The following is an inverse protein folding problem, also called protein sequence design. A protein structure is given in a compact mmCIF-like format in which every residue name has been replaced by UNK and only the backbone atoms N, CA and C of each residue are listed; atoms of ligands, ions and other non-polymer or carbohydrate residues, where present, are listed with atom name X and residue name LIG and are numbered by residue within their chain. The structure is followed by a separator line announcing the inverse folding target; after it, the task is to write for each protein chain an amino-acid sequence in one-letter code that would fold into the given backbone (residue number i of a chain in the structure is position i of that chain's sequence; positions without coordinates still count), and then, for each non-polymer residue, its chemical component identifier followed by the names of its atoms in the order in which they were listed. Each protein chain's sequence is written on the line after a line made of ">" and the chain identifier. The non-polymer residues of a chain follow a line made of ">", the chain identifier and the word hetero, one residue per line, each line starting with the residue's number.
data_IF_368874627880
#
_entry.id   IF_368874627880
#
_cell.length_a   1.000
_cell.length_b   1.000
_cell.length_c   1.000
_cell.angle_alpha   90.00
_cell.angle_beta   90.00
_cell.angle_gamma   90.00
#
_symmetry.space_group_name_H-M   'P 1'
#
loop_
_entity.id
_entity.type
_entity.pdbx_description
1 polymer ?
#
# COMPACT_ATOMS: atom_id res chain seq x y z
N UNK A 1 19.99 7.91 0.68
CA UNK A 1 18.75 8.13 0.92
C UNK A 1 18.14 7.75 1.85
N UNK A 2 17.50 6.52 2.31
CA UNK A 2 17.07 6.22 3.66
C UNK A 2 18.16 6.75 4.72
N UNK A 3 19.35 6.74 5.05
CA UNK A 3 20.22 6.47 5.85
C UNK A 3 20.54 8.02 5.90
N UNK A 4 20.36 8.71 4.98
CA UNK A 4 20.40 10.40 5.04
C UNK A 4 19.52 11.04 5.14
N UNK A 5 18.08 10.60 4.69
CA UNK A 5 16.73 10.99 5.63
C UNK A 5 17.02 10.27 7.11
N UNK A 6 17.65 9.80 7.64
CA UNK A 6 16.78 9.71 8.91
C UNK A 6 17.93 10.05 10.09
N UNK A 7 19.14 10.39 8.81
CA UNK A 7 20.22 11.79 9.42
C UNK A 7 19.69 12.86 9.73
N UNK A 8 18.55 13.31 8.77
CA UNK A 8 18.07 14.15 9.02
C UNK A 8 16.47 14.39 9.72
N UNK A 9 16.74 13.48 10.99
CA UNK A 9 15.42 12.98 11.78
C UNK A 9 13.97 12.77 10.59
N UNK A 10 13.90 12.64 9.71
CA UNK A 10 12.57 12.71 8.77
C UNK A 10 13.11 11.03 8.71
N UNK A 11 11.47 10.48 9.42
CA UNK A 11 10.63 9.34 9.10
C UNK A 11 10.03 9.04 7.82
N UNK A 12 11.07 8.58 7.14
CA UNK A 12 10.17 8.24 5.98
C UNK A 12 10.41 6.42 5.53
N UNK A 13 8.55 5.72 5.25
CA UNK A 13 8.65 4.05 5.32
C UNK A 13 9.70 4.36 3.87
N UNK A 14 10.34 2.80 4.21
CA UNK A 14 10.87 2.39 2.81
C UNK A 14 10.49 2.10 1.87
N UNK A 15 8.91 1.38 1.92
CA UNK A 15 8.04 1.72 0.43
C UNK A 15 7.98 2.91 -0.29
N UNK A 16 8.10 4.04 0.35
CA UNK A 16 7.89 5.42 -0.58
C UNK A 16 9.70 5.50 -0.96
N UNK A 17 10.55 5.17 -0.01
CA UNK A 17 11.93 5.75 -0.79
C UNK A 17 12.13 4.64 -2.20
N UNK A 18 11.56 3.42 -1.99
CA UNK A 18 11.59 2.38 -3.26
C UNK A 18 10.98 2.93 -4.25
N UNK A 19 9.63 3.38 -3.75
CA UNK A 19 8.74 3.94 -4.64
C UNK A 19 9.42 5.24 -5.63
N UNK A 20 9.93 6.51 -4.67
CA UNK A 20 10.72 6.89 -5.23
C UNK A 20 11.74 7.12 -6.17
N UNK A 21 12.35 5.82 -5.98
CA UNK A 21 13.73 5.66 -6.68
C UNK A 21 13.14 4.85 -7.67
N UNK A 22 12.23 3.91 -8.18
CA UNK A 22 11.69 3.91 -9.36
C UNK A 22 11.20 4.95 -9.99
N UNK A 23 10.40 5.82 -9.59
CA UNK A 23 9.93 7.31 -10.27
C UNK A 23 10.99 8.01 -10.83
N UNK A 24 11.56 8.53 -9.92
CA UNK A 24 13.19 8.85 -10.48
C UNK A 24 13.84 8.45 -11.83
N UNK A 25 14.26 6.91 -11.31
CA UNK A 25 14.52 6.38 -12.57
C UNK A 25 13.48 6.01 -14.00
N UNK A 26 12.44 6.25 -13.82
CA UNK A 26 11.51 6.05 -15.37
C UNK A 26 11.78 7.30 -15.92
N UNK A 27 11.89 7.10 -17.05
CA UNK A 27 12.13 7.74 -18.31
C UNK A 27 10.58 7.74 -18.99
N UNK A 28 10.35 8.87 -19.31
CA UNK A 28 8.58 9.01 -20.56
C UNK A 28 9.29 9.33 -21.68
N UNK A 29 9.38 8.25 -22.81
CA UNK A 29 9.65 8.45 -24.31
C UNK A 29 8.96 9.59 -24.96
N UNK A 30 10.13 10.11 -26.20
CA UNK A 30 9.18 11.33 -26.84
C UNK A 30 7.80 11.13 -27.59
N UNK A 31 7.34 9.69 -27.92
CA UNK A 31 5.68 9.85 -28.52
C UNK A 31 4.90 9.82 -27.03
N UNK A 32 5.36 9.26 -26.00
CA UNK A 32 4.75 9.36 -24.76
C UNK A 32 4.85 10.86 -23.98
N UNK A 33 5.61 11.84 -23.92
CA UNK A 33 5.64 13.28 -24.20
C UNK A 33 4.90 13.75 -24.92
N UNK A 34 4.68 13.94 -26.13
CA UNK A 34 4.05 14.63 -28.04
C UNK A 34 2.61 14.16 -27.54
N UNK A 35 2.18 13.08 -27.28
CA UNK A 35 0.53 12.76 -27.45
C UNK A 35 0.14 13.26 -25.76
N UNK A 36 0.97 13.28 -25.14
CA UNK A 36 0.72 13.96 -23.50
C UNK A 36 0.18 15.40 -23.21
N UNK A 37 1.17 16.37 -24.25
CA UNK A 37 1.54 17.87 -24.61
C UNK A 37 0.42 17.93 -25.81
N UNK A 38 -0.17 17.15 -26.74
CA UNK A 38 -1.25 17.33 -27.74
C UNK A 38 -2.29 17.07 -26.86
N UNK A 39 -2.50 16.40 -26.01
CA UNK A 39 -4.22 16.06 -25.37
C UNK A 39 -4.33 16.69 -24.22
N UNK A 40 -3.02 16.90 -23.51
CA UNK A 40 -3.30 17.82 -22.09
C UNK A 40 -4.34 18.82 -22.32
N UNK A 41 -3.64 20.17 -23.02
CA UNK A 41 -4.26 21.37 -22.67
C UNK A 41 -5.73 21.17 -22.81
N UNK A 42 -6.29 20.69 -24.03
CA UNK A 42 -7.96 20.50 -24.46
C UNK A 42 -9.06 19.66 -22.92
N UNK A 43 -8.55 18.70 -22.35
CA UNK A 43 -8.64 18.12 -21.00
C UNK A 43 -8.44 19.03 -19.70
N UNK A 44 -7.28 19.90 -19.89
CA UNK A 44 -7.03 21.07 -18.36
C UNK A 44 -7.89 21.56 -17.94
N UNK A 45 -8.38 22.44 -19.27
CA UNK A 45 -8.88 23.77 -19.11
C UNK A 45 -10.65 23.18 -18.69
N UNK A 46 -10.85 22.08 -18.59
CA UNK A 46 -12.37 21.89 -18.10
C UNK A 46 -12.35 22.07 -16.40
N UNK A 47 -13.84 22.36 -15.96
CA UNK A 47 -13.82 22.34 -14.40
C UNK A 47 -14.24 21.08 -13.85
N UNK A 48 -13.28 19.94 -14.12
CA UNK A 48 -13.35 18.74 -13.34
C UNK A 48 -12.47 18.30 -12.09
N UNK A 49 -12.93 17.11 -11.67
CA UNK A 49 -11.53 16.03 -10.55
C UNK A 49 -10.31 16.39 -11.34
N UNK A 50 -9.65 15.71 -10.93
CA UNK A 50 -8.08 15.76 -11.67
C UNK A 50 -8.36 13.83 -12.25
N UNK A 51 -9.19 13.31 -11.11
CA UNK A 51 -9.62 11.91 -11.39
C UNK A 51 -10.02 11.45 -12.48
N UNK A 52 -11.02 12.82 -12.81
CA UNK A 52 -11.86 12.23 -14.39
C UNK A 52 -11.26 12.84 -15.62
N UNK A 53 -10.02 13.86 -15.55
CA UNK A 53 -9.24 14.46 -16.19
C UNK A 53 -8.06 13.34 -16.58
N UNK A 54 -7.32 12.89 -15.85
CA UNK A 54 -6.90 11.33 -15.93
C UNK A 54 -7.49 10.62 -16.88
N UNK A 55 -8.27 10.39 -16.43
CA UNK A 55 -9.55 9.27 -17.17
C UNK A 55 -9.98 9.94 -18.13
N UNK A 56 -10.12 10.93 -18.40
CA UNK A 56 -10.51 11.69 -20.29
C UNK A 56 -9.23 11.35 -20.68
N UNK A 57 -8.21 11.92 -20.79
CA UNK A 57 -6.81 11.57 -20.99
C UNK A 57 -6.43 10.63 -21.47
N UNK A 58 -6.86 9.58 -20.54
CA UNK A 58 -6.47 7.82 -21.12
C UNK A 58 -7.14 7.44 -21.89
N UNK A 59 -8.22 8.21 -22.48
CA UNK A 59 -9.52 7.49 -23.03
C UNK A 59 -9.19 8.52 -24.70
N UNK A 60 -8.36 8.92 -24.28
CA UNK A 60 -7.98 10.25 -25.98
C UNK A 60 -7.60 9.11 -27.27
N UNK A 61 -7.45 9.13 -28.73
CA UNK A 61 -7.37 8.00 -29.56
C UNK A 61 -5.70 7.97 -29.37
N UNK A 62 -4.99 7.54 -30.07
CA UNK A 62 -3.34 7.21 -30.25
C UNK A 62 -2.54 7.18 -28.96
N UNK A 63 -3.05 6.97 -28.07
CA UNK A 63 -2.52 6.69 -26.48
C UNK A 63 -1.30 5.83 -27.03
N UNK A 64 -0.02 6.05 -26.82
CA UNK A 64 1.06 5.35 -26.14
C UNK A 64 1.10 4.14 -25.10
N UNK A 65 1.34 3.23 -25.13
CA UNK A 65 1.73 2.44 -24.32
C UNK A 65 2.74 2.74 -22.98
N UNK A 66 1.89 2.86 -21.83
CA UNK A 66 2.68 3.72 -20.53
C UNK A 66 2.86 2.92 -19.65
N UNK A 67 3.53 2.65 -18.75
CA UNK A 67 3.31 2.60 -17.54
C UNK A 67 3.16 3.02 -16.29
N UNK A 68 2.57 3.21 -15.07
CA UNK A 68 1.73 3.98 -14.06
C UNK A 68 3.03 5.25 -13.51
N UNK A 69 4.37 4.84 -13.84
CA UNK A 69 5.60 5.68 -13.17
C UNK A 69 5.72 6.49 -14.32
N UNK A 70 5.65 6.02 -15.72
CA UNK A 70 5.73 7.14 -16.59
C UNK A 70 4.19 8.00 -16.73
N UNK A 71 2.90 7.70 -16.64
CA UNK A 71 1.72 8.40 -16.59
C UNK A 71 2.31 9.35 -15.95
N UNK A 72 2.28 9.02 -14.50
CA UNK A 72 2.66 9.89 -13.02
C UNK A 72 3.99 11.12 -13.47
N UNK A 73 4.95 10.49 -14.03
CA UNK A 73 6.01 11.45 -14.79
C UNK A 73 5.64 12.27 -15.50
N UNK A 74 4.93 12.20 -16.28
CA UNK A 74 3.94 12.89 -17.42
C UNK A 74 3.75 14.17 -16.78
N UNK A 75 2.57 13.77 -15.92
CA UNK A 75 2.37 14.66 -14.93
C UNK A 75 2.65 15.64 -14.40
N UNK A 76 3.82 15.13 -13.74
CA UNK A 76 4.97 16.01 -12.70
C UNK A 76 5.55 16.80 -13.59
N UNK A 77 6.05 16.36 -14.89
CA UNK A 77 6.98 17.32 -16.32
C UNK A 77 5.73 18.60 -16.24
N UNK A 78 4.73 18.24 -16.55
CA UNK A 78 3.79 19.40 -16.96
C UNK A 78 3.52 19.85 -15.51
N UNK A 79 4.37 20.43 -14.59
CA UNK A 79 3.96 20.72 -13.32
C UNK A 79 2.39 20.38 -12.86
N UNK A 80 2.23 19.47 -12.86
CA UNK A 80 0.74 19.10 -11.85
C UNK A 80 0.88 17.98 -11.61
N UNK A 81 0.24 17.76 -9.94
CA UNK A 81 0.39 17.06 -9.16
C UNK A 81 -0.61 16.19 -9.06
N UNK A 82 -0.69 14.69 -9.28
CA UNK A 82 -1.57 13.94 -8.99
C UNK A 82 -0.85 12.81 -8.13
N UNK A 83 -1.53 12.12 -7.45
CA UNK A 83 -0.97 10.81 -6.69
C UNK A 83 -0.64 9.38 -7.28
N UNK A 84 0.49 8.95 -6.93
CA UNK A 84 0.82 7.75 -7.96
C UNK A 84 -0.52 6.81 -8.03
N UNK A 85 -1.12 6.60 -6.60
CA UNK A 85 -2.50 6.06 -6.98
C UNK A 85 -3.71 6.55 -8.05
N UNK A 86 -3.75 7.29 -8.29
CA UNK A 86 -4.42 8.00 -9.24
C UNK A 86 -4.43 7.48 -10.22
N UNK A 87 -2.89 7.70 -10.96
CA UNK A 87 -2.57 7.21 -12.42
C UNK A 87 -2.48 5.79 -12.50
N UNK A 88 -2.24 5.33 -10.84
CA UNK A 88 -2.11 3.16 -10.97
C UNK A 88 -3.64 2.68 -11.72
N UNK A 89 -4.81 3.66 -10.76
CA UNK A 89 -6.23 3.21 -11.87
C UNK A 89 -7.00 3.77 -12.16
N UNK A 90 -6.51 4.57 -12.68
CA UNK A 90 -6.88 5.63 -14.14
C UNK A 90 -6.18 4.51 -15.40
N UNK A 91 -4.79 4.14 -15.12
CA UNK A 91 -4.11 2.68 -16.31
C UNK A 91 -4.85 1.93 -16.17
N UNK A 92 -5.03 1.18 -14.95
CA UNK A 92 -5.74 0.12 -14.82
C UNK A 92 -7.24 0.12 -15.29
N UNK A 93 -8.39 1.27 -14.85
CA UNK A 93 -9.08 1.20 -15.64
C UNK A 93 -9.62 1.58 -17.22
N UNK A 94 -8.55 2.02 -17.21
CA UNK A 94 -8.66 1.96 -19.17
C UNK A 94 -7.96 1.29 -19.86
N UNK A 95 -7.44 -0.07 -19.30
CA UNK A 95 -7.02 -0.94 -20.38
C UNK A 95 -8.32 -1.88 -20.49
N UNK A 96 -9.56 -1.30 -20.07
CA UNK A 96 -10.72 -1.81 -20.85
C UNK A 96 -11.18 -3.39 -19.88
N UNK A 97 -10.39 -3.61 -18.83
CA UNK A 97 -10.55 -4.71 -17.89
C UNK A 97 -11.50 -4.75 -17.23
N UNK A 98 -12.63 -4.79 -17.55
CA UNK A 98 -14.39 -4.40 -16.67
C UNK A 98 -14.31 -5.95 -17.17
N UNK A 99 -14.37 -6.64 -15.55
CA UNK A 99 -15.36 -7.87 -15.31
C UNK A 99 -16.02 -7.90 -15.82
N UNK A 100 -16.48 -9.00 -16.84
CA UNK A 100 -17.52 -9.55 -17.32
C UNK A 100 -18.61 -10.00 -16.19
N UNK A 101 -19.91 -9.97 -16.31
CA UNK A 101 -20.85 -9.97 -15.30
C UNK A 101 -20.99 -11.81 -14.93
N UNK A 102 -20.55 -12.26 -15.60
CA UNK A 102 -20.07 -14.19 -15.54
C UNK A 102 -18.80 -14.00 -14.69
N UNK A 103 -17.68 -13.10 -15.25
CA UNK A 103 -16.90 -12.95 -14.27
C UNK A 103 -17.18 -12.84 -12.62
N UNK A 104 -17.12 -11.35 -12.81
CA UNK A 104 -18.20 -11.04 -11.14
C UNK A 104 -18.57 -12.11 -10.49
N UNK A 105 -19.71 -12.69 -11.23
CA UNK A 105 -20.79 -13.56 -10.30
C UNK A 105 -19.97 -15.08 -9.94
N UNK A 106 -18.70 -15.46 -11.21
CA UNK A 106 -18.10 -16.15 -10.26
C UNK A 106 -17.23 -16.07 -9.22
N UNK A 107 -16.38 -15.13 -9.33
CA UNK A 107 -15.45 -14.32 -8.34
C UNK A 107 -16.49 -14.41 -7.22
N UNK A 108 -17.16 -13.69 -7.00
CA UNK A 108 -18.37 -13.81 -5.96
C UNK A 108 -18.68 -14.86 -4.81
N UNK A 109 -18.62 -15.85 -6.36
CA UNK A 109 -19.21 -17.10 -5.71
C UNK A 109 -17.92 -18.09 -5.07
N UNK A 110 -16.60 -17.56 -5.83
CA UNK A 110 -15.53 -18.51 -5.75
C UNK A 110 -15.49 -17.87 -4.02
N UNK A 111 -15.90 -16.56 -3.96
CA UNK A 111 -15.07 -15.32 -2.33
C UNK A 111 -15.69 -16.33 -1.35
N UNK A 112 -17.73 -16.61 -1.55
CA UNK A 112 -18.31 -17.05 -0.88
C UNK A 112 -17.75 -18.28 -0.35
N UNK A 113 -17.61 -19.29 -1.31
CA UNK A 113 -17.37 -20.67 -1.47
C UNK A 113 -16.28 -20.72 -0.53
N UNK A 114 -15.03 -19.90 -0.18
CA UNK A 114 -14.04 -19.85 0.20
C UNK A 114 -14.31 -20.52 1.59
N UNK A 115 -15.01 -18.98 2.45
CA UNK A 115 -15.04 -18.80 3.40
C UNK A 115 -16.60 -18.17 3.97
N UNK A 116 -17.69 -18.80 4.08
CA UNK A 116 -18.58 -19.08 4.31
C UNK A 116 -19.24 -18.36 5.14
N UNK A 117 -18.80 -18.10 6.55
CA UNK A 117 -19.11 -17.82 7.81
C UNK A 117 -17.85 -16.69 8.41
N UNK A 118 -17.12 -15.95 6.95
CA UNK A 118 -16.45 -15.03 7.19
C UNK A 118 -15.48 -14.99 8.38
N UNK A 119 -15.06 -15.80 8.87
CA UNK A 119 -14.02 -16.24 9.77
C UNK A 119 -12.42 -15.90 9.97
N UNK A 120 -12.55 -15.92 8.54
CA UNK A 120 -10.91 -15.56 7.81
C UNK A 120 -10.95 -14.20 6.89
N UNK A 121 -9.79 -13.46 7.64
CA UNK A 121 -9.18 -12.47 7.02
C UNK A 121 -9.39 -11.94 5.20
N UNK A 122 -9.59 -11.01 4.78
CA UNK A 122 -9.66 -10.71 3.84
C UNK A 122 -8.74 -11.15 2.99
N UNK A 123 -7.84 -10.92 3.16
CA UNK A 123 -5.96 -11.12 2.79
C UNK A 123 -5.78 -12.58 2.61
N UNK A 124 -6.09 -13.33 3.44
CA UNK A 124 -5.76 -14.62 3.11
C UNK A 124 -6.72 -15.42 2.34
N UNK A 125 -8.20 -14.90 2.25
CA UNK A 125 -9.28 -15.45 1.55
C UNK A 125 -8.69 -14.44 0.15
N UNK A 126 -8.64 -13.70 -0.04
CA UNK A 126 -7.56 -13.10 -1.45
C UNK A 126 -6.91 -13.92 -1.94
N UNK A 127 -6.20 -14.67 -1.30
CA UNK A 127 -4.95 -15.46 -1.32
C UNK A 127 -5.37 -16.57 -1.75
N UNK A 128 -6.45 -17.74 -0.73
CA UNK A 128 -6.87 -18.39 -1.63
C UNK A 128 -7.73 -18.34 -3.27
N UNK A 129 -8.24 -17.35 -3.11
CA UNK A 129 -9.22 -17.48 -4.51
C UNK A 129 -8.34 -17.35 -5.58
N UNK A 130 -6.81 -16.29 -5.19
CA UNK A 130 -5.85 -16.14 -6.25
C UNK A 130 -5.17 -17.35 -6.53
N UNK A 131 -5.04 -18.63 -5.61
CA UNK A 131 -4.72 -20.03 -5.35
C UNK A 131 -5.85 -20.87 -6.09
N UNK A 132 -7.11 -20.80 -5.88
CA UNK A 132 -8.54 -21.40 -6.43
C UNK A 132 -7.89 -21.94 -8.11
N UNK A 133 -8.37 -23.16 -8.65
CA UNK A 133 -7.76 -23.71 -10.01
C UNK A 133 -8.83 -22.24 -10.95
N UNK A 134 -10.14 -22.31 -10.61
CA UNK A 134 -10.86 -21.32 -11.28
C UNK A 134 -10.42 -19.63 -11.15
N UNK A 135 -9.71 -19.33 -9.84
CA UNK A 135 -9.45 -18.07 -9.75
C UNK A 135 -8.43 -17.64 -10.63
N UNK A 136 -7.26 -18.83 -10.90
CA UNK A 136 -6.54 -18.47 -11.24
C UNK A 136 -6.24 -18.24 -12.96
N UNK A 137 -7.55 -18.65 -13.72
CA UNK A 137 -7.87 -18.00 -14.83
C UNK A 137 -8.03 -17.07 -15.22
N UNK A 138 -8.29 -15.90 -13.78
CA UNK A 138 -8.48 -14.55 -13.53
C UNK A 138 -7.60 -13.65 -13.32
N UNK A 139 -8.02 -12.93 -14.04
CA UNK A 139 -6.36 -11.89 -13.61
C UNK A 139 -6.60 -11.04 -12.31
N UNK A 140 -5.82 -11.03 -11.91
CA UNK A 140 -5.54 -10.46 -10.33
C UNK A 140 -7.06 -8.94 -10.13
N UNK A 141 -6.21 -8.27 -11.52
CA UNK A 141 -7.09 -6.76 -11.96
C UNK A 141 -8.69 -6.95 -11.88
N UNK A 142 -9.21 -8.39 -12.44
CA UNK A 142 -10.38 -8.79 -13.00
C UNK A 142 -11.31 -9.13 -11.18
N UNK A 143 -10.59 -10.01 -10.68
CA UNK A 143 -10.73 -9.97 -8.86
C UNK A 143 -11.21 -9.21 -8.45
N UNK A 144 -10.08 -8.08 -8.39
CA UNK A 144 -9.92 -6.43 -7.80
C UNK A 144 -11.33 -5.68 -7.88
N UNK A 145 -11.49 -5.74 -9.33
CA UNK A 145 -12.63 -5.16 -9.96
C UNK A 145 -13.92 -5.91 -9.77
N UNK A 146 -14.01 -6.93 -9.63
CA UNK A 146 -15.25 -7.76 -9.56
C UNK A 146 -15.72 -7.67 -7.79
N UNK A 147 -14.72 -7.25 -7.25
CA UNK A 147 -14.50 -7.50 -5.27
C UNK A 147 -14.87 -5.85 -5.18
N UNK A 148 -14.69 -4.92 -5.97
CA UNK A 148 -14.58 -3.51 -5.63
C UNK A 148 -16.07 -3.14 -5.85
N UNK A 149 -16.58 -3.35 -4.47
CA UNK A 149 -18.14 -3.53 -3.95
C UNK A 149 -18.08 -2.85 -2.22
N UNK A 150 -18.69 -1.92 -1.51
CA UNK A 150 -18.60 -1.92 -0.44
C UNK A 150 -18.83 -3.19 0.80
N UNK A 151 -19.26 -4.37 0.28
CA UNK A 151 -19.26 -5.03 0.85
C UNK A 151 -18.04 -6.12 1.07
N UNK A 152 -17.35 -6.04 0.33
CA UNK A 152 -16.07 -6.87 -0.30
C UNK A 152 -14.79 -6.34 0.41
N UNK A 153 -14.61 -4.80 -0.23
CA UNK A 153 -13.48 -4.02 0.16
C UNK A 153 -11.99 -4.60 0.12
N UNK A 154 -11.61 -4.59 -1.39
CA UNK A 154 -10.15 -4.98 -1.76
C UNK A 154 -9.24 -3.94 -2.38
N UNK A 155 -8.20 -3.69 -1.23
CA UNK A 155 -7.83 -2.58 -1.70
C UNK A 155 -6.48 -3.10 -2.29
N UNK A 156 -5.59 -2.21 -3.16
CA UNK A 156 -4.81 -2.54 -3.86
C UNK A 156 -3.40 -3.17 -2.85
N UNK A 157 -3.47 -2.33 -1.74
CA UNK A 157 -2.17 -2.98 -0.61
C UNK A 157 -2.72 -4.57 -0.27
N UNK A 158 -3.90 -5.11 -0.01
CA UNK A 158 -4.42 -6.55 0.01
C UNK A 158 -4.22 -7.41 -1.05
N UNK A 159 -4.08 -6.78 -2.48
CA UNK A 159 -3.98 -7.41 -3.75
C UNK A 159 -2.13 -7.59 -3.74
N UNK A 160 -1.52 -6.99 -3.61
CA UNK A 160 0.23 -7.08 -3.71
C UNK A 160 0.78 -7.74 -2.59
N UNK A 161 -0.02 -7.91 -1.74
CA UNK A 161 0.86 -8.59 -0.43
C UNK A 161 0.47 -9.98 -0.64
N UNK A 162 -0.89 -10.04 -1.51
CA UNK A 162 -1.86 -11.67 -1.48
C UNK A 162 -0.58 -11.81 -2.87
N UNK A 163 -0.46 -10.96 -3.91
CA UNK A 163 0.40 -11.49 -5.17
C UNK A 163 1.94 -12.16 -4.88
N UNK A 164 1.86 -11.05 -3.79
CA UNK A 164 3.72 -11.17 -3.13
C UNK A 164 3.77 -12.38 -2.72
N UNK A 165 2.98 -13.03 -1.67
CA UNK A 165 2.93 -14.32 -0.91
C UNK A 165 2.74 -15.25 -1.75
N UNK A 166 1.95 -15.15 -3.07
CA UNK A 166 1.89 -16.43 -3.95
C UNK A 166 2.96 -16.86 -4.81
N UNK A 167 3.78 -14.92 -5.38
CA UNK A 167 4.98 -15.71 -5.64
C UNK A 167 6.18 -15.44 -4.71
N UNK A 168 6.24 -16.05 -3.98
CA UNK A 168 7.23 -16.28 -2.56
C UNK A 168 7.40 -17.59 -2.89
N UNK A 169 8.81 -17.82 -3.05
CA UNK A 169 9.31 -18.99 -3.34
C UNK A 169 9.33 -19.74 -1.95
N UNK A 170 9.01 -20.86 -1.93
CA UNK A 170 8.58 -22.23 -0.62
C UNK A 170 9.01 -23.43 -1.07
N UNK A 171 9.94 -23.65 -0.57
CA UNK A 171 10.81 -25.16 -0.33
C UNK A 171 9.81 -26.25 0.35
N UNK A 172 10.10 -27.27 -0.28
CA UNK A 172 9.40 -28.94 0.66
C UNK A 172 9.96 -28.60 2.43
N UNK A 173 10.91 -28.10 2.31
CA UNK A 173 11.98 -27.82 3.78
C UNK A 173 10.70 -26.52 4.57
N UNK A 174 10.55 -25.85 4.05
CA UNK A 174 9.96 -24.26 4.64
C UNK A 174 8.45 -24.96 4.73
N UNK A 175 7.70 -26.04 4.16
CA UNK A 175 6.47 -26.32 4.33
C UNK A 175 6.65 -27.45 5.70
N UNK A 176 7.91 -27.87 5.29
CA UNK A 176 7.78 -29.35 6.58
C UNK A 176 8.16 -28.83 7.85
N UNK A 177 9.16 -27.45 8.18
CA UNK A 177 9.37 -26.97 9.05
C UNK A 177 8.00 -26.49 9.87
N UNK A 178 7.47 -25.48 8.90
CA UNK A 178 6.14 -24.62 9.56
C UNK A 178 5.23 -25.62 9.96
N UNK A 179 4.31 -26.43 9.22
CA UNK A 179 4.22 -27.81 9.64
C UNK A 179 5.00 -28.29 11.03
N UNK A 180 5.73 -28.45 11.32
CA UNK A 180 6.36 -29.17 12.58
C UNK A 180 5.84 -28.30 13.29
N UNK A 181 6.11 -27.21 13.06
CA UNK A 181 5.85 -25.79 14.50
C UNK A 181 4.38 -25.53 14.57
N UNK A 182 3.34 -26.28 13.61
CA UNK A 182 1.95 -25.48 14.10
C UNK A 182 1.22 -25.97 15.41
N UNK A 183 1.62 -27.08 15.88
CA UNK A 183 0.93 -27.79 17.13
C UNK A 183 1.33 -27.05 18.38
N UNK A 184 2.76 -25.90 18.13
CA UNK A 184 3.07 -25.20 19.07
C UNK A 184 2.66 -23.52 18.66
N UNK A 185 1.85 -23.31 17.66
CA UNK A 185 0.95 -22.33 17.27
C UNK A 185 -0.44 -21.84 17.63
N UNK A 186 -0.59 -20.79 18.71
CA UNK A 186 -2.27 -20.69 19.24
C UNK A 186 -1.86 -19.11 18.58
N UNK A 187 -2.37 -18.62 17.01
CA UNK A 187 -2.37 -17.59 16.70
C UNK A 187 -4.05 -16.92 16.56
N UNK A 188 -4.72 -17.58 17.59
CA UNK A 188 -5.94 -16.99 17.91
C UNK A 188 -6.22 -16.38 19.99
N UNK A 189 -4.96 -16.32 19.84
CA UNK A 189 -4.29 -15.39 21.37
C UNK A 189 -5.00 -14.62 21.07
N UNK A 190 -4.33 -13.62 22.67
CA UNK A 190 -3.89 -11.84 22.77
C UNK A 190 -3.09 -11.46 21.01
N UNK A 191 -3.32 -10.19 20.68
CA UNK A 191 -2.22 -9.76 19.95
C UNK A 191 -0.81 -9.63 20.46
N UNK A 192 -0.62 -9.58 21.64
CA UNK A 192 0.77 -9.80 22.15
C UNK A 192 1.68 -11.01 22.13
N UNK A 193 0.53 -12.07 22.72
CA UNK A 193 0.96 -13.60 22.59
C UNK A 193 1.46 -13.73 20.94
N UNK A 194 0.51 -13.60 20.04
CA UNK A 194 0.75 -14.00 18.33
C UNK A 194 1.78 -13.03 18.52
N UNK A 195 2.18 -12.29 18.38
CA UNK A 195 3.42 -11.04 18.48
C UNK A 195 4.36 -12.28 18.50
N UNK A 196 4.39 -12.58 20.12
CA UNK A 196 5.56 -13.69 20.40
C UNK A 196 5.85 -14.96 20.11
N UNK A 197 4.67 -15.28 19.57
CA UNK A 197 4.82 -16.63 18.82
C UNK A 197 5.29 -17.01 17.54
N UNK A 198 4.99 -15.89 17.06
CA UNK A 198 5.71 -15.59 15.42
C UNK A 198 7.11 -15.01 15.70
N UNK A 199 7.67 -14.63 16.76
CA UNK A 199 9.14 -14.14 17.14
C UNK A 199 9.63 -15.47 17.07
N UNK A 200 9.02 -16.09 18.32
CA UNK A 200 9.55 -17.92 18.80
C UNK A 200 10.18 -18.58 17.10
N UNK A 201 8.68 -18.83 16.39
CA UNK A 201 8.87 -19.40 15.38
C UNK A 201 9.97 -18.87 14.44
N UNK A 202 10.14 -17.28 14.18
CA UNK A 202 11.53 -16.90 13.89
C UNK A 202 12.58 -17.11 14.29
N UNK A 203 12.96 -17.50 15.28
CA UNK A 203 14.34 -17.63 15.99
C UNK A 203 14.22 -19.27 16.61
N UNK A 204 13.40 -19.91 15.90
CA UNK A 204 13.61 -21.28 15.88
C UNK A 204 15.10 -21.95 14.85
N UNK A 205 15.70 -22.63 15.51
CA UNK A 205 17.11 -22.76 14.95
C UNK A 205 17.09 -23.31 13.56
N UNK A 206 15.71 -24.28 13.22
CA UNK A 206 15.83 -24.38 11.80
C UNK A 206 14.98 -23.39 11.07
N UNK A 207 14.52 -22.10 11.38
CA UNK A 207 14.03 -20.97 10.41
C UNK A 207 14.94 -21.27 9.28
N UNK A 208 14.19 -20.76 8.26
CA UNK A 208 14.93 -20.55 6.96
C UNK A 208 15.68 -18.94 6.86
N UNK A 209 16.91 -18.76 6.58
CA UNK A 209 17.24 -18.06 6.74
C UNK A 209 17.15 -16.40 5.18
N UNK A 210 15.85 -17.17 4.62
CA UNK A 210 15.70 -16.39 3.47
C UNK A 210 14.12 -15.58 3.77
N UNK A 211 13.57 -15.69 5.04
CA UNK A 211 12.51 -15.63 5.83
C UNK A 211 11.88 -14.05 5.25
N UNK A 212 10.74 -13.93 4.19
CA UNK A 212 10.61 -12.54 4.13
C UNK A 212 9.12 -12.41 5.05
N UNK A 213 8.18 -10.93 4.47
CA UNK A 213 7.10 -10.83 4.85
C UNK A 213 6.66 -11.73 4.00
N UNK A 214 6.47 -11.70 2.98
CA UNK A 214 5.99 -12.63 2.01
C UNK A 214 5.93 -14.08 2.30
N UNK A 215 6.95 -14.81 2.58
CA UNK A 215 7.57 -15.97 2.38
C UNK A 215 6.77 -16.37 3.53
N UNK A 216 6.98 -15.82 5.00
CA UNK A 216 5.76 -15.86 5.88
C UNK A 216 4.37 -16.06 6.22
N UNK A 217 4.03 -15.16 5.48
CA UNK A 217 2.77 -14.90 5.23
C UNK A 217 1.85 -16.12 4.46
N UNK A 218 2.89 -16.23 3.75
CA UNK A 218 2.34 -17.86 2.55
C UNK A 218 2.44 -18.83 3.53
N UNK A 219 3.49 -19.07 4.20
CA UNK A 219 3.50 -20.18 4.98
C UNK A 219 2.80 -20.71 6.13
N UNK A 220 2.28 -19.78 6.75
CA UNK A 220 1.39 -19.73 7.67
C UNK A 220 -0.31 -19.57 7.45
N UNK A 221 -0.50 -19.61 5.92
CA UNK A 221 -1.59 -19.61 4.96
C UNK A 221 -1.45 -21.24 4.85
N UNK A 222 -0.57 -21.84 4.60
CA UNK A 222 -0.56 -23.45 4.50
C UNK A 222 -0.40 -24.12 5.81
N UNK A 223 -0.23 -23.60 6.85
CA UNK A 223 -1.32 -24.28 8.25
C UNK A 223 -2.53 -24.01 8.68
N UNK A 224 -3.11 -23.06 7.87
CA UNK A 224 -4.50 -22.50 8.06
C UNK A 224 -4.62 -21.52 9.41
N UNK A 225 -3.58 -20.94 9.56
CA UNK A 225 -3.36 -19.50 10.62
C UNK A 225 -3.47 -18.88 9.81
N UNK A 226 -3.74 -17.31 10.38
CA UNK A 226 -4.26 -15.86 9.89
C UNK A 226 -3.00 -14.76 10.62
N UNK A 227 -2.73 -13.95 9.60
CA UNK A 227 -2.04 -13.08 10.50
C UNK A 227 -1.86 -11.90 9.54
N UNK A 228 -2.32 -11.08 10.02
CA UNK A 228 -1.92 -9.42 9.68
C UNK A 228 -0.61 -9.28 9.15
N UNK A 229 -0.04 -8.74 7.89
CA UNK A 229 1.31 -8.07 7.55
C UNK A 229 1.78 -7.23 8.45
N UNK A 230 1.34 -6.50 8.94
CA UNK A 230 1.84 -5.63 10.09
C UNK A 230 2.43 -6.16 11.69
N UNK A 231 1.72 -7.29 11.50
CA UNK A 231 2.24 -8.01 13.13
C UNK A 231 3.12 -8.87 12.61
N UNK A 232 3.71 -9.80 11.25
CA UNK A 232 4.82 -10.14 10.23
C UNK A 232 6.00 -9.44 10.59
N UNK A 233 5.68 -7.85 10.35
CA UNK A 233 6.38 -7.16 9.98
C UNK A 233 7.37 -6.63 11.10
N UNK A 234 6.74 -6.11 11.99
CA UNK A 234 7.21 -6.06 13.88
C UNK A 234 7.84 -7.00 13.74
N UNK A 235 7.30 -8.52 13.71
CA UNK A 235 8.15 -9.78 14.33
C UNK A 235 9.54 -9.56 13.78
N UNK A 236 9.65 -9.50 12.22
CA UNK A 236 10.65 -9.51 11.43
C UNK A 236 11.29 -8.28 11.86
N UNK A 237 11.20 -6.96 12.52
CA UNK A 237 11.79 -5.80 12.89
C UNK A 237 12.41 -6.17 14.12
N UNK A 238 11.67 -6.77 15.01
CA UNK A 238 12.38 -6.98 16.37
C UNK A 238 13.22 -8.13 16.42
N UNK A 239 13.41 -9.12 15.50
CA UNK A 239 14.24 -9.84 15.95
C UNK A 239 15.71 -9.42 15.20
N UNK A 240 15.35 -8.86 13.84
CA UNK A 240 16.26 -8.31 13.24
C UNK A 240 17.40 -6.98 13.99
N UNK A 241 17.00 -6.41 15.08
CA UNK A 241 16.84 -5.30 15.95
C UNK A 241 17.63 -6.23 17.20
N UNK A 242 17.63 -7.63 17.00
CA UNK A 242 17.78 -8.62 18.89
C UNK A 242 19.25 -9.01 17.86
N UNK A 243 19.24 -9.26 16.63
CA UNK A 243 20.70 -9.84 16.29
C UNK A 243 21.63 -9.03 15.95
N UNK A 244 21.25 -8.01 16.37
CA UNK A 244 22.22 -6.82 16.16
C UNK A 244 22.68 -6.23 17.35
N UNK A 245 22.66 -6.58 18.33
CA UNK A 245 23.01 -6.77 20.24
C UNK A 245 23.02 -8.03 20.76
N UNK A 246 23.61 -8.73 21.28
CA UNK A 246 23.92 -10.18 21.61
C UNK A 246 22.76 -11.23 22.68
N UNK A 247 22.59 -12.39 22.47
CA UNK A 247 21.27 -13.37 22.27
C UNK A 247 21.58 -13.45 23.93
N UNK A 248 19.96 -13.67 24.69
CA UNK A 248 19.94 -14.48 25.95
C UNK A 248 18.85 -16.09 25.44
N UNK A 249 19.73 -16.71 24.88
CA UNK A 249 19.60 -18.31 24.04
C UNK A 249 18.33 -18.48 25.46
N UNK A 250 17.22 -19.43 25.40
CA UNK A 250 16.37 -19.87 25.97
C UNK A 250 14.97 -19.53 25.75
N UNK A 251 14.18 -20.03 25.35
CA UNK A 251 12.51 -20.24 24.93
C UNK A 251 11.50 -20.70 24.53
N UNK A 252 12.16 -22.21 24.75
CA UNK A 252 11.15 -23.34 24.78
C UNK A 252 11.45 -24.20 26.07
N UNK A 253 10.23 -23.75 26.78
CA UNK A 253 10.63 -23.80 28.18
C UNK A 253 8.84 -24.57 28.13
N UNK A 254 8.31 -25.80 28.43
CA UNK A 254 6.78 -25.76 28.87
C UNK A 254 6.72 -24.99 29.51
N UNK A 255 5.13 -24.44 29.63
CA UNK A 255 4.32 -23.63 30.23
C UNK A 255 4.30 -24.60 31.77
N UNK A 256 4.34 -24.55 32.74
CA UNK A 256 3.85 -25.07 33.91
C UNK A 256 2.42 -25.14 34.09
N UNK A 257 2.49 -26.57 34.97
CA UNK A 257 0.99 -26.89 34.65
C UNK A 257 -0.10 -25.36 35.59
N UNK A 258 -1.00 -25.64 35.12
CA UNK A 258 -1.61 -24.31 35.52
C UNK A 258 -2.46 -24.52 36.85
N UNK A 259 -1.74 -24.64 37.97
CA UNK A 259 -2.82 -24.32 39.24
C UNK A 259 -2.88 -23.10 39.48
N UNK A 260 -3.67 -22.97 40.34
CA UNK A 260 -4.30 -21.92 41.28
C UNK A 260 -3.59 -20.27 41.10
N UNK A 261 -4.28 -19.45 40.32
CA UNK A 261 -3.97 -18.06 40.97
C UNK A 261 -5.59 -17.25 40.59
N UNK A 262 -6.11 -16.93 41.64
CA UNK A 262 -7.39 -16.48 41.94
C UNK A 262 -7.27 -15.14 41.61
N UNK A 263 -8.90 -14.92 41.20
CA UNK A 263 -9.58 -13.25 40.40
C UNK A 263 -8.61 -12.16 40.99
N UNK A 264 -7.98 -11.55 40.24
CA UNK A 264 -8.21 -10.34 39.90
C UNK A 264 -8.50 -9.79 39.01
N UNK A 265 -9.73 -8.82 39.58
CA UNK A 265 -10.35 -8.19 38.31
C UNK A 265 -9.64 -6.56 38.39
N UNK A 266 -9.62 -6.23 36.18
CA UNK A 266 -8.56 -5.63 36.20
C UNK A 266 -9.64 -4.51 35.49
N UNK A 267 -10.08 -3.15 35.20
CA UNK A 267 -11.06 -3.01 34.25
C UNK A 267 -10.92 -2.76 33.07
N UNK A 268 -12.29 -3.02 32.22
CA UNK A 268 -12.45 -2.50 31.22
C UNK A 268 -12.24 -1.16 30.64
N UNK A 269 -11.33 -1.52 29.62
CA UNK A 269 -10.83 0.32 29.02
C UNK A 269 -10.98 -0.06 27.39
N UNK A 270 -11.93 0.00 26.70
CA UNK A 270 -12.09 0.22 25.30
C UNK A 270 -11.73 -0.30 24.29
N UNK A 271 -12.11 -1.25 23.28
CA UNK A 271 -12.36 -1.36 22.12
C UNK A 271 -12.24 0.20 21.27
N UNK A 272 -11.13 0.27 20.61
CA UNK A 272 -11.41 1.26 19.88
C UNK A 272 -11.39 0.89 18.52
N UNK A 273 -12.36 0.56 17.53
CA UNK A 273 -12.25 0.44 15.95
C UNK A 273 -11.55 1.36 15.15
N UNK A 274 -10.43 1.21 15.09
CA UNK A 274 -9.61 1.95 14.05
C UNK A 274 -10.91 1.90 12.42
N UNK A 275 -11.54 2.54 12.13
CA UNK A 275 -11.60 2.84 11.13
C UNK A 275 -10.50 3.62 9.84
N UNK A 276 -10.39 2.63 9.31
CA UNK A 276 -9.29 3.29 8.61
C UNK A 276 -9.81 3.84 7.18
N UNK A 277 -10.07 5.29 7.46
CA UNK A 277 -10.84 5.78 6.48
C UNK A 277 -9.19 6.97 5.82
N UNK A 278 -9.09 6.52 4.85
CA UNK A 278 -7.79 7.46 3.69
C UNK A 278 -8.41 9.31 4.22
N UNK A 279 -7.45 9.38 4.91
CA UNK A 279 -7.24 11.11 5.14
C UNK A 279 -5.59 11.16 4.99
N UNK A 280 -5.23 11.18 3.48
CA UNK A 280 -3.85 12.19 3.42
C UNK A 280 -4.05 13.28 3.45
N UNK A 281 -4.07 14.01 4.68
CA UNK A 281 -4.18 15.05 4.74
C UNK A 281 -2.41 15.36 5.11
N UNK A 282 -1.82 16.05 4.20
CA UNK A 282 -0.52 16.58 4.74
C UNK A 282 -0.60 18.06 5.91
N UNK A 283 -0.21 18.10 6.71
CA UNK A 283 -0.54 19.39 7.40
C UNK A 283 0.34 20.10 6.09
N UNK A 284 0.14 21.55 6.39
CA UNK A 284 0.51 22.59 5.41
C UNK A 284 2.05 22.91 6.14
N UNK A 285 2.55 22.94 5.32
CA UNK A 285 4.26 22.99 5.73
C UNK A 285 4.32 24.42 6.45
N UNK A 286 4.95 24.65 7.50
CA UNK A 286 4.92 26.11 8.19
C UNK A 286 5.34 27.21 7.87
N UNK A 287 4.60 28.16 7.13
CA UNK A 287 4.96 29.11 6.56
C UNK A 287 6.40 29.62 6.96
N UNK A 288 7.16 29.13 6.19
CA UNK A 288 8.74 30.33 6.15
C UNK A 288 8.45 31.42 6.50
N UNK A 289 9.04 32.03 7.21
CA UNK A 289 9.10 33.73 7.52
C UNK A 289 9.67 34.12 6.41
N UNK A 290 8.98 35.27 6.09
CA UNK A 290 9.08 36.02 4.86
C UNK A 290 10.57 36.44 4.96
N UNK A 291 11.14 36.74 3.74
CA UNK A 291 12.40 37.21 3.87
C UNK A 291 12.35 38.42 4.32
N UNK A 292 13.48 38.82 5.51
CA UNK A 292 13.54 40.76 5.75
C UNK A 292 14.18 41.24 3.99
N UNK A 293 12.82 41.68 3.72
CA UNK A 293 13.67 42.55 2.79
C UNK A 293 13.80 43.98 3.35
N UNK A 294 15.35 44.37 3.44
CA UNK A 294 16.18 45.42 4.10
C UNK A 294 15.37 46.53 2.64
N UNK A 295 15.33 47.72 3.49
CA UNK A 295 14.83 48.89 2.18
C UNK A 295 16.54 49.28 1.50
N UNK A 296 16.05 48.95 0.02
CA UNK A 296 17.26 49.45 -0.85
C UNK A 296 16.78 50.85 -1.39
N UNK A 297 17.08 52.05 -0.30
CA UNK A 297 16.87 53.33 -0.92
C UNK A 297 17.18 53.51 -2.49
N UNK A 298 15.63 53.41 -2.86
CA UNK A 298 16.14 53.86 -4.73
C UNK A 298 15.02 55.16 -4.84
N UNK A 299 15.64 56.38 -4.97
CA UNK A 299 15.03 57.57 -5.31
C UNK A 299 14.65 57.53 -6.72
N UNK A 300 13.48 57.19 -7.08
CA UNK A 300 13.03 57.77 -8.37
C UNK A 300 11.69 58.84 -8.27
N UNK A 301 12.15 60.00 -9.54
CA UNK A 301 10.99 60.63 -9.43
C UNK A 301 9.46 60.52 -9.43
N UNK A 302 8.33 60.94 -9.27
CA UNK A 302 7.27 60.93 -9.32
C UNK A 302 6.67 60.87 -10.84
N UNK A 303 5.87 60.08 -12.06
CA UNK A 303 5.49 60.16 -13.17
C UNK A 303 4.33 60.75 -12.67
N UNK A 304 3.18 61.72 -13.79
CA UNK A 304 2.58 62.31 -14.18
C UNK A 304 0.88 61.58 -14.32
N UNK A 305 -0.21 62.16 -13.26
CA UNK A 305 -1.25 61.52 -13.14
C UNK A 305 -2.17 61.38 -15.01
N UNK A 306 -2.23 59.82 -15.01
CA UNK A 306 -3.15 59.74 -15.88
C UNK A 306 -4.28 59.90 -15.83
N UNK A 307 -5.23 60.28 -17.09
CA UNK A 307 -6.15 60.67 -17.13
C UNK A 307 -7.58 59.83 -17.51
N UNK A 308 -8.57 59.77 -16.87
CA UNK A 308 -9.43 58.95 -16.93
C UNK A 308 -10.75 58.87 -18.26
N UNK A 309 -10.11 57.57 -18.99
CA UNK A 309 -10.98 57.45 -20.12
C UNK A 309 -12.59 57.27 -19.80
N UNK A 310 -13.61 58.00 -20.25
CA UNK A 310 -14.84 57.75 -20.51
C UNK A 310 -15.11 56.82 -20.92
N UNK A 311 -16.16 55.68 -20.87
CA UNK A 311 -17.03 55.14 -21.16
C UNK A 311 -17.95 55.51 -22.37
N UNK A 312 -17.96 54.53 -23.10
CA UNK A 312 -19.04 54.95 -24.53
C UNK A 312 -20.22 53.67 -24.46
N UNK A 313 -21.26 53.97 -24.35
CA UNK A 313 -21.84 52.58 -24.90
C UNK A 313 -21.98 53.03 -26.35
N UNK A 314 -22.68 51.99 -26.75
CA UNK A 314 -23.20 51.74 -27.82
C UNK A 314 -24.05 50.32 -28.18
#
# INVERSE_FOLDING_TARGET
>A
MHCALGKAEITVKMQTVTQAKTLFRTRTTGDQQAWFSKNWPAISARKISMRKKVDRLLKQEGRPEMTTSQLWCLFHDAKRSISYSVAYKALASSTGVQPTPKQKKTVKQLWHRIDPETRMSRLKRLGKLLRAPEGATLSPLVIQHALNDPHYIITNVMMEYAQAALNADISAADLAWIKRLRPRLNLKAKRSEQLRQIEAVLKHEQCPQNITLSKLLRLLWEIDEDVTPSMIMTALKNIKRQSAGDIPTAFFQPLPARENRGARTLPDTMDMDEDFSSAYFLPDPPALPAPEITPGLNHKAPLPPFATLKKRRF
#
